data_IF_456537663801
#
_entry.id   IF_456537663801
#
_cell.length_a   1.000
_cell.length_b   1.000
_cell.length_c   1.000
_cell.angle_alpha   90.00
_cell.angle_beta   90.00
_cell.angle_gamma   90.00
#
_symmetry.space_group_name_H-M   'P 1'
#
loop_
_entity.id
_entity.type
_entity.pdbx_description
1 polymer ?
#
# COMPACT_ATOMS: atom_id res chain seq x y z
N UNK A 1 16.66 2.72 -1.66
CA UNK A 1 17.74 2.06 -1.27
C UNK A 1 17.63 0.56 -2.01
N UNK A 2 16.40 -0.14 -1.74
CA UNK A 2 15.87 -1.08 -1.95
C UNK A 2 16.25 -1.66 -3.14
N UNK A 3 15.31 -0.51 -3.82
CA UNK A 3 15.11 -0.82 -5.68
C UNK A 3 16.25 -0.50 -6.43
N UNK A 4 17.21 0.06 -5.93
CA UNK A 4 18.45 0.30 -6.53
C UNK A 4 19.13 -0.88 -6.34
N UNK A 5 19.12 -1.60 -5.42
CA UNK A 5 19.97 -3.05 -5.16
C UNK A 5 19.71 -4.27 -5.91
N UNK A 6 18.12 -4.30 -5.79
CA UNK A 6 17.34 -5.17 -7.05
C UNK A 6 18.09 -4.95 -8.27
N UNK A 7 17.24 -3.42 -9.08
CA UNK A 7 18.39 -3.27 -10.26
C UNK A 7 19.69 -4.04 -10.72
N UNK A 8 20.76 -3.45 -9.49
CA UNK A 8 21.83 -4.05 -9.30
C UNK A 8 22.38 -5.09 -9.28
N UNK A 9 21.90 -5.91 -8.54
CA UNK A 9 22.21 -7.43 -8.51
C UNK A 9 21.33 -8.45 -9.66
N UNK A 10 20.24 -7.83 -10.38
CA UNK A 10 19.48 -7.99 -12.33
C UNK A 10 21.36 -7.81 -12.64
N UNK A 11 21.89 -6.65 -12.70
CA UNK A 11 22.79 -6.48 -13.91
C UNK A 11 24.25 -7.42 -13.65
N UNK A 12 23.98 -8.00 -12.42
CA UNK A 12 25.25 -9.32 -11.98
C UNK A 12 24.64 -10.67 -12.48
N UNK A 13 23.16 -10.60 -11.57
CA UNK A 13 23.05 -12.13 -11.35
C UNK A 13 21.17 -12.29 -12.38
N UNK A 14 21.34 -11.96 -13.19
CA UNK A 14 19.57 -11.96 -13.97
C UNK A 14 19.00 -12.89 -14.01
N UNK A 15 19.47 -14.08 -14.15
CA UNK A 15 18.39 -15.34 -14.15
C UNK A 15 17.69 -15.18 -12.44
N UNK A 16 18.47 -15.43 -11.73
CA UNK A 16 18.52 -15.54 -9.95
C UNK A 16 17.36 -14.68 -9.25
N UNK A 17 17.15 -13.25 -10.35
CA UNK A 17 16.86 -12.10 -9.72
C UNK A 17 15.36 -12.63 -10.58
N UNK A 18 14.85 -12.89 -11.22
CA UNK A 18 13.91 -13.04 -12.43
C UNK A 18 13.04 -14.35 -11.98
N UNK A 19 13.99 -15.44 -11.20
CA UNK A 19 13.42 -16.84 -10.48
C UNK A 19 12.57 -15.87 -9.06
N UNK A 20 13.35 -15.27 -8.32
CA UNK A 20 12.88 -14.52 -7.34
C UNK A 20 11.78 -13.72 -7.05
N UNK A 21 11.99 -12.75 -8.52
CA UNK A 21 10.38 -12.16 -8.79
C UNK A 21 9.50 -13.67 -9.03
N UNK A 22 9.48 -14.02 -10.12
CA UNK A 22 8.34 -15.06 -10.17
C UNK A 22 7.66 -16.06 -8.76
N UNK A 23 8.90 -16.03 -8.29
CA UNK A 23 8.44 -16.60 -7.06
C UNK A 23 7.73 -16.35 -6.11
N UNK A 24 7.11 -14.86 -6.32
CA UNK A 24 6.31 -14.19 -5.70
C UNK A 24 7.15 -14.04 -4.26
N UNK A 25 8.17 -13.84 -4.07
CA UNK A 25 8.93 -13.64 -2.74
C UNK A 25 8.80 -12.06 -2.01
N UNK A 26 9.12 -11.21 -3.37
CA UNK A 26 8.97 -9.52 -3.07
C UNK A 26 7.74 -9.42 -2.86
N UNK A 27 6.70 -10.06 -3.17
CA UNK A 27 5.68 -9.72 -2.24
C UNK A 27 5.01 -10.61 -0.79
N UNK A 28 5.92 -11.49 -0.26
CA UNK A 28 5.98 -11.81 0.86
C UNK A 28 6.71 -11.04 2.13
N UNK A 29 7.66 -10.49 1.42
CA UNK A 29 8.79 -9.51 2.27
C UNK A 29 8.27 -8.38 1.68
N UNK A 30 7.70 -8.28 0.87
CA UNK A 30 7.30 -6.64 0.51
C UNK A 30 6.07 -6.46 0.59
N UNK A 31 5.57 -5.47 -0.83
CA UNK A 31 4.58 -5.08 -1.41
C UNK A 31 3.98 -5.42 -2.55
N UNK A 32 2.85 -5.98 -3.06
CA UNK A 32 2.46 -6.28 -5.15
C UNK A 32 2.99 -4.50 -5.13
N UNK A 33 3.20 -3.13 -4.37
CA UNK A 33 3.54 -2.44 -5.21
C UNK A 33 4.66 -2.30 -5.43
N UNK A 34 6.03 -2.82 -4.99
CA UNK A 34 6.83 -3.05 -5.00
C UNK A 34 7.51 -3.22 -6.74
N UNK A 35 6.88 -3.99 -6.88
CA UNK A 35 7.06 -4.67 -8.81
C UNK A 35 7.03 -2.96 -9.17
N UNK A 36 6.25 -2.63 -9.02
CA UNK A 36 5.87 -1.37 -10.07
C UNK A 36 6.93 -0.51 -9.65
N UNK A 37 7.10 0.11 -8.51
CA UNK A 37 8.25 0.69 -8.04
C UNK A 37 9.99 0.83 -8.61
N UNK A 38 9.59 -0.85 -8.82
CA UNK A 38 11.39 -1.41 -9.64
C UNK A 38 10.76 -1.07 -11.22
N UNK A 39 9.98 -1.50 -11.62
CA UNK A 39 9.47 -1.00 -12.82
C UNK A 39 9.64 0.53 -13.18
N UNK A 40 8.90 1.20 -12.54
CA UNK A 40 9.34 3.07 -12.40
C UNK A 40 10.81 3.31 -12.25
N UNK A 41 11.38 2.74 -11.17
CA UNK A 41 13.15 3.26 -11.93
C UNK A 41 13.68 2.55 -12.74
N UNK A 42 13.23 1.20 -13.41
CA UNK A 42 14.21 1.00 -14.17
C UNK A 42 13.62 2.11 -15.40
N UNK A 43 12.27 1.72 -15.71
CA UNK A 43 11.85 3.33 -16.72
C UNK A 43 12.12 4.73 -15.99
N UNK A 44 12.87 5.14 -15.54
CA UNK A 44 13.38 6.35 -14.60
C UNK A 44 15.09 6.47 -15.40
N UNK A 45 15.79 5.01 -15.48
CA UNK A 45 17.29 4.78 -15.80
C UNK A 45 17.14 4.34 -17.36
N UNK A 46 16.06 4.38 -17.97
CA UNK A 46 16.23 4.42 -19.16
C UNK A 46 15.60 5.59 -19.99
N UNK A 47 14.90 6.32 -19.48
CA UNK A 47 14.09 7.80 -20.10
C UNK A 47 15.65 8.78 -19.70
N UNK A 48 16.03 8.61 -18.27
CA UNK A 48 17.63 9.33 -18.20
C UNK A 48 18.53 9.39 -19.17
N UNK A 49 19.05 8.18 -19.51
CA UNK A 49 20.18 7.65 -20.29
C UNK A 49 19.60 8.32 -21.92
N UNK A 50 18.67 7.71 -22.52
CA UNK A 50 18.51 7.86 -23.18
C UNK A 50 17.08 8.96 -24.02
N UNK A 51 17.31 10.07 -23.67
CA UNK A 51 16.27 10.99 -23.99
C UNK A 51 15.67 11.58 -25.47
N UNK A 52 16.61 11.20 -26.25
CA UNK A 52 16.23 11.38 -27.09
C UNK A 52 15.99 9.78 -28.52
N UNK A 53 15.89 9.16 -27.83
CA UNK A 53 15.33 7.21 -27.99
C UNK A 53 16.13 6.31 -28.88
N UNK A 54 17.45 7.22 -29.04
CA UNK A 54 18.11 6.72 -30.08
C UNK A 54 18.65 5.31 -29.48
N UNK A 55 18.81 4.83 -28.32
CA UNK A 55 19.16 3.73 -27.17
C UNK A 55 18.50 3.08 -26.92
N UNK A 56 17.29 3.01 -27.77
CA UNK A 56 16.25 2.28 -27.10
C UNK A 56 16.61 0.35 -27.01
N UNK A 57 16.71 -0.13 -27.90
CA UNK A 57 17.62 -1.13 -28.64
C UNK A 57 18.16 -1.68 -27.31
N UNK A 58 19.24 -0.90 -26.55
CA UNK A 58 20.10 -1.61 -25.86
C UNK A 58 19.50 -1.65 -24.75
N UNK A 59 18.76 -0.54 -23.99
CA UNK A 59 17.95 -0.80 -22.86
C UNK A 59 16.67 -1.94 -22.73
N UNK A 60 16.14 -2.04 -23.81
CA UNK A 60 14.60 -3.08 -23.74
C UNK A 60 15.97 -4.23 -23.72
N UNK A 61 16.67 -4.67 -24.72
CA UNK A 61 17.89 -5.82 -24.34
C UNK A 61 18.01 -6.14 -22.83
N UNK A 62 18.77 -5.03 -22.54
CA UNK A 62 19.43 -4.86 -20.76
C UNK A 62 17.93 -5.15 -20.21
N UNK A 63 17.00 -5.19 -20.27
CA UNK A 63 15.66 -5.23 -18.65
C UNK A 63 14.38 -6.01 -19.21
N UNK A 64 14.39 -6.12 -20.59
CA UNK A 64 12.67 -6.74 -20.74
C UNK A 64 12.72 -7.70 -20.15
N UNK A 65 13.90 -8.96 -20.04
CA UNK A 65 13.30 -10.05 -19.08
C UNK A 65 12.64 -10.41 -17.73
N UNK A 66 13.76 -8.94 -17.40
CA UNK A 66 13.34 -8.26 -15.96
C UNK A 66 11.48 -7.88 -15.88
N UNK A 67 11.25 -7.17 -16.96
CA UNK A 67 10.06 -6.53 -16.81
C UNK A 67 9.20 -7.59 -17.30
N UNK A 68 9.39 -8.59 -18.09
CA UNK A 68 8.37 -9.61 -18.27
C UNK A 68 8.69 -10.51 -16.95
N UNK A 69 9.24 -10.38 -16.64
CA UNK A 69 9.46 -11.35 -15.14
C UNK A 69 8.34 -10.95 -14.03
N UNK A 70 8.43 -9.28 -13.96
CA UNK A 70 7.31 -8.25 -12.85
C UNK A 70 5.82 -8.77 -13.37
N UNK A 71 6.09 -8.84 -14.96
CA UNK A 71 4.51 -8.65 -15.70
C UNK A 71 3.64 -10.18 -15.31
N UNK A 72 4.59 -11.09 -15.97
CA UNK A 72 4.05 -12.64 -15.32
C UNK A 72 3.53 -12.48 -14.08
N UNK A 73 4.36 -12.31 -13.25
CA UNK A 73 3.75 -11.94 -11.97
C UNK A 73 2.70 -11.87 -11.51
N UNK A 74 1.97 -10.32 -11.82
CA UNK A 74 1.50 -9.56 -11.72
C UNK A 74 0.07 -10.18 -12.42
N UNK A 75 0.24 -10.37 -13.97
CA UNK A 75 -0.80 -11.15 -14.51
C UNK A 75 -1.24 -12.38 -14.09
N UNK A 76 -0.34 -13.25 -14.02
CA UNK A 76 -0.48 -14.50 -13.11
C UNK A 76 -1.99 -14.67 -11.51
N UNK A 77 -1.38 -13.67 -10.59
CA UNK A 77 -1.89 -13.35 -9.53
C UNK A 77 -3.22 -12.33 -9.74
N UNK A 78 -3.39 -11.64 -10.62
CA UNK A 78 -4.96 -11.24 -11.19
C UNK A 78 -5.76 -12.07 -11.55
N UNK A 79 -5.30 -13.01 -12.51
CA UNK A 79 -6.20 -14.07 -12.81
C UNK A 79 -6.42 -14.96 -11.48
N UNK A 80 -5.63 -15.32 -10.99
CA UNK A 80 -6.12 -15.90 -9.40
C UNK A 80 -7.44 -15.54 -9.12
N UNK A 81 -6.83 -13.84 -8.55
CA UNK A 81 -7.81 -13.24 -7.67
C UNK A 81 -9.33 -13.03 -8.43
N UNK A 82 -9.29 -12.90 -9.50
CA UNK A 82 -10.49 -12.55 -10.78
C UNK A 82 -10.95 -14.18 -11.00
N UNK A 83 -10.55 -15.19 -11.01
CA UNK A 83 -10.92 -16.72 -10.24
C UNK A 83 -11.14 -17.27 -9.56
N UNK A 84 -10.80 -16.81 -8.28
CA UNK A 84 -11.44 -16.76 -7.02
C UNK A 84 -12.92 -16.18 -7.08
N UNK A 85 -12.56 -14.39 -7.23
CA UNK A 85 -13.80 -13.76 -7.27
C UNK A 85 -15.19 -14.20 -7.87
N UNK A 86 -14.58 -14.43 -9.14
CA UNK A 86 -15.99 -15.40 -10.19
C UNK A 86 -16.38 -17.16 -9.17
N UNK A 87 -15.72 -17.60 -8.80
CA UNK A 87 -15.83 -18.40 -8.43
C UNK A 87 -16.78 -18.53 -7.28
N UNK A 88 -16.95 -17.09 -5.85
CA UNK A 88 -17.00 -16.95 -4.79
C UNK A 88 -18.51 -16.30 -5.54
N UNK A 89 -18.60 -15.71 -6.35
CA UNK A 89 -20.03 -14.92 -6.72
C UNK A 89 -21.21 -16.36 -7.12
N UNK A 90 -20.17 -17.23 -7.69
CA UNK A 90 -21.44 -18.35 -8.59
C UNK A 90 -21.30 -19.08 -7.33
N UNK A 91 -20.97 -19.18 -6.19
CA UNK A 91 -21.42 -19.95 -5.23
C UNK A 91 -22.72 -19.60 -4.33
N UNK A 92 -22.54 -17.75 -4.24
CA UNK A 92 -24.00 -16.94 -4.21
C UNK A 92 -24.69 -17.04 -4.86
N UNK A 93 -24.95 -17.97 -6.22
CA UNK A 93 -26.27 -17.98 -6.88
C UNK A 93 -26.41 -16.39 -7.43
N UNK A 94 -25.00 -15.49 -7.37
CA UNK A 94 -25.08 -13.78 -8.20
C UNK A 94 -24.17 -14.28 -9.39
N UNK A 95 -24.88 -14.08 -10.49
CA UNK A 95 -24.71 -14.39 -12.12
C UNK A 95 -23.14 -13.19 -11.91
N UNK A 96 -22.28 -12.99 -11.61
CA UNK A 96 -21.06 -12.76 -12.30
C UNK A 96 -21.02 -13.64 -14.23
N UNK A 97 -21.69 -13.24 -14.78
CA UNK A 97 -21.38 -13.82 -16.05
C UNK A 97 -19.77 -13.49 -16.66
N UNK A 98 -19.49 -14.57 -18.02
CA UNK A 98 -18.05 -13.74 -18.41
C UNK A 98 -17.85 -12.22 -18.30
N UNK A 99 -18.80 -11.45 -17.63
CA UNK A 99 -18.45 -9.84 -17.65
C UNK A 99 -19.16 -9.89 -16.34
N UNK A 100 -18.28 -9.09 -15.52
CA UNK A 100 -18.92 -8.63 -14.18
C UNK A 100 -19.60 -7.26 -14.81
N UNK A 101 -21.19 -7.78 -14.20
CA UNK A 101 -22.26 -6.93 -14.77
C UNK A 101 -22.33 -6.31 -13.37
N UNK A 102 -22.35 -6.55 -12.18
CA UNK A 102 -22.73 -6.03 -11.15
C UNK A 102 -21.84 -4.38 -11.14
N UNK A 103 -22.94 -3.69 -10.04
CA UNK A 103 -21.94 -2.22 -10.62
C UNK A 103 -21.15 -2.47 -9.33
N UNK A 104 -19.93 -1.75 -8.83
CA UNK A 104 -18.67 -1.36 -7.96
C UNK A 104 -19.72 -1.42 -6.74
N UNK A 105 -20.74 -0.49 -6.83
CA UNK A 105 -21.45 -0.31 -5.46
C UNK A 105 -22.48 -1.51 -5.18
N UNK A 106 -22.90 -2.21 -5.87
CA UNK A 106 -23.58 -3.30 -5.77
C UNK A 106 -22.26 -4.51 -4.94
N UNK A 107 -21.49 -5.19 -5.94
CA UNK A 107 -20.37 -5.83 -4.86
C UNK A 107 -20.18 -5.46 -3.64
N UNK A 108 -19.73 -3.84 -3.45
CA UNK A 108 -19.15 -3.27 -2.06
C UNK A 108 -20.47 -3.35 -1.03
N UNK A 109 -21.40 -3.42 -1.20
CA UNK A 109 -22.57 -3.15 -0.04
C UNK A 109 -22.86 -4.84 -0.11
N UNK A 110 -22.70 -5.86 -1.16
CA UNK A 110 -22.94 -7.50 -0.97
C UNK A 110 -22.17 -8.03 -0.13
N UNK A 111 -20.31 -7.98 -0.35
CA UNK A 111 -19.53 -8.04 0.73
C UNK A 111 -19.42 -7.48 2.32
N UNK A 112 -20.25 -6.15 2.44
CA UNK A 112 -20.20 -5.76 3.53
C UNK A 112 -21.03 -6.43 4.36
N UNK A 113 -22.74 -6.23 3.60
CA UNK A 113 -23.49 -7.50 3.93
C UNK A 113 -23.08 -9.22 4.86
N UNK A 114 -22.16 -9.11 3.92
CA UNK A 114 -21.32 -10.52 4.61
C UNK A 114 -20.51 -10.88 5.83
N UNK A 115 -19.95 -9.80 6.11
CA UNK A 115 -19.04 -9.21 6.70
C UNK A 115 -19.69 -9.18 7.86
N UNK A 116 -20.86 -7.61 7.84
CA UNK A 116 -21.74 -7.50 9.15
C UNK A 116 -22.79 -9.38 9.36
N UNK A 117 -22.75 -9.72 8.39
CA UNK A 117 -23.32 -11.23 9.41
C UNK A 117 -21.99 -12.31 9.54
N UNK A 118 -20.85 -12.28 10.05
CA UNK A 118 -20.12 -12.93 9.95
C UNK A 118 -19.53 -14.06 8.83
N UNK A 119 -19.79 -13.84 7.44
CA UNK A 119 -19.71 -14.48 6.82
C UNK A 119 -18.56 -14.80 6.02
N UNK A 120 -17.80 -15.87 5.25
CA UNK A 120 -16.03 -15.63 5.01
C UNK A 120 -16.39 -14.75 3.62
N UNK A 121 -15.51 -14.49 3.85
CA UNK A 121 -15.25 -13.30 2.41
C UNK A 121 -14.11 -13.87 1.12
N UNK A 122 -14.07 -13.81 0.10
CA UNK A 122 -13.02 -14.50 -0.68
C UNK A 122 -11.97 -13.66 -0.37
N UNK A 123 -10.74 -14.48 -0.04
CA UNK A 123 -9.57 -14.24 0.16
C UNK A 123 -8.75 -13.85 -1.33
N UNK A 124 -8.65 -12.39 -1.70
CA UNK A 124 -8.11 -11.51 -2.29
C UNK A 124 -6.36 -11.17 -2.32
N UNK A 125 -5.54 -11.13 -3.18
CA UNK A 125 -3.93 -10.38 -2.73
C UNK A 125 -4.27 -9.33 -2.99
N UNK A 126 -3.49 -8.50 -1.98
CA UNK A 126 -3.57 -6.92 -2.18
C UNK A 126 -2.84 -6.32 -3.69
N UNK A 127 -2.87 -7.17 -4.77
CA UNK A 127 -2.12 -6.70 -5.87
C UNK A 127 -3.07 -5.67 -6.61
N UNK A 128 -4.69 -5.96 -6.51
CA UNK A 128 -5.42 -5.07 -6.91
C UNK A 128 -5.79 -3.43 -6.51
N UNK A 129 -5.39 -3.42 -5.16
CA UNK A 129 -4.98 -2.66 -4.61
C UNK A 129 -3.78 -1.54 -5.17
N UNK A 130 -2.82 -1.88 -5.48
CA UNK A 130 -1.49 -1.50 -6.02
C UNK A 130 -1.40 -1.27 -7.64
N UNK A 131 -2.64 -2.15 -8.42
CA UNK A 131 -2.49 -2.07 -9.92
C UNK A 131 -2.56 -0.79 -10.40
N UNK A 132 -1.80 0.17 -11.38
CA UNK A 132 -1.53 1.39 -11.92
C UNK A 132 -3.17 1.30 -12.51
N UNK A 133 -3.80 2.76 -12.28
CA UNK A 133 -4.97 2.89 -12.63
C UNK A 133 -4.73 4.19 -13.68
N UNK A 134 -5.32 3.93 -15.11
CA UNK A 134 -5.40 5.27 -16.20
C UNK A 134 -5.52 6.48 -15.22
N UNK A 135 -4.53 7.26 -15.82
CA UNK A 135 -4.84 8.93 -15.20
C UNK A 135 -3.80 9.53 -13.93
N UNK A 136 -3.13 8.00 -13.27
CA UNK A 136 -2.69 8.18 -11.92
C UNK A 136 -1.02 8.85 -12.57
N UNK A 137 -0.56 9.01 -11.40
CA UNK A 137 0.79 9.20 -11.71
C UNK A 137 1.93 8.37 -11.86
N UNK A 138 1.97 6.74 -11.43
CA UNK A 138 2.52 5.64 -12.01
C UNK A 138 2.50 5.55 -12.94
N UNK A 139 0.86 5.44 -13.12
CA UNK A 139 0.61 4.80 -14.91
C UNK A 139 0.46 5.88 -16.14
N UNK A 140 0.94 7.43 -15.67
CA UNK A 140 1.68 8.23 -16.47
C UNK A 140 3.39 8.13 -16.67
N UNK A 141 4.04 7.81 -15.55
CA UNK A 141 5.10 8.28 -15.35
C UNK A 141 5.68 6.62 -15.75
N UNK A 142 4.70 5.68 -15.73
CA UNK A 142 5.89 4.03 -15.84
C UNK A 142 5.46 3.63 -17.32
N UNK A 143 6.51 3.97 -17.96
CA UNK A 143 6.39 2.86 -19.43
C UNK A 143 7.16 1.57 -19.85
N UNK A 144 6.65 1.30 -21.12
CA UNK A 144 7.80 0.47 -21.95
C UNK A 144 7.38 0.22 -23.38
N UNK A 145 8.54 -0.46 -23.46
CA UNK A 145 8.54 -0.36 -25.43
C UNK A 145 7.86 -1.99 -25.33
N UNK A 146 7.55 -1.80 -27.06
CA UNK A 146 6.99 -3.53 -27.07
C UNK A 146 7.73 -3.01 -28.50
N UNK A 147 8.40 -4.04 -29.60
CA UNK A 147 8.94 -3.98 -31.09
C UNK A 147 7.92 -4.31 -31.47
N UNK A 148 7.68 -4.17 -32.67
CA UNK A 148 6.75 -4.10 -33.75
C UNK A 148 7.22 -5.11 -35.07
N UNK A 149 6.36 -5.42 -35.69
CA UNK A 149 6.89 -6.64 -36.82
C UNK A 149 7.75 -6.22 -37.85
N UNK A 150 8.04 -4.89 -37.75
CA UNK A 150 8.78 -4.12 -38.52
C UNK A 150 10.51 -3.58 -37.71
N UNK A 151 10.48 -3.92 -36.71
CA UNK A 151 11.96 -3.54 -35.89
C UNK A 151 11.70 -2.37 -35.24
N UNK A 152 10.71 -1.72 -35.05
CA UNK A 152 10.18 -0.24 -34.48
C UNK A 152 9.73 -0.65 -32.96
N UNK A 153 10.57 0.30 -32.11
CA UNK A 153 9.67 -0.07 -30.74
C UNK A 153 8.52 1.53 -30.70
N UNK A 154 7.41 0.86 -30.34
CA UNK A 154 6.57 1.29 -29.66
C UNK A 154 5.99 2.11 -27.99
N UNK A 155 6.32 2.82 -28.11
CA UNK A 155 6.28 3.40 -26.07
C UNK A 155 4.72 2.83 -25.79
N UNK A 156 4.36 2.43 -24.74
CA UNK A 156 3.38 1.81 -24.39
C UNK A 156 3.31 2.57 -22.51
N UNK A 157 2.44 3.03 -22.03
CA UNK A 157 2.19 2.94 -20.15
C UNK A 157 2.19 1.69 -19.99
N UNK A 158 2.46 1.24 -18.70
CA UNK A 158 2.29 0.51 -17.67
C UNK A 158 0.75 -0.46 -17.51
N UNK A 159 -0.21 0.61 -18.04
CA UNK A 159 -1.52 -0.27 -17.67
C UNK A 159 -2.07 -0.68 -19.35
N UNK A 160 -1.99 -0.14 -20.33
CA UNK A 160 -1.38 -0.15 -21.91
C UNK A 160 -0.75 -1.46 -21.91
N UNK A 161 0.63 -1.76 -21.74
CA UNK A 161 1.43 -2.85 -21.41
C UNK A 161 1.14 -4.27 -20.85
N UNK A 162 0.03 -3.64 -19.78
CA UNK A 162 -0.49 -5.02 -18.67
C UNK A 162 -1.53 -5.88 -19.59
N UNK A 163 -2.25 -4.93 -20.22
CA UNK A 163 -3.51 -5.14 -20.96
C UNK A 163 -3.26 -5.80 -21.78
N UNK A 164 -2.30 -5.61 -22.91
CA UNK A 164 -1.46 -5.74 -24.67
C UNK A 164 -1.33 -7.46 -24.18
N UNK A 165 -0.55 -7.58 -23.02
CA UNK A 165 0.02 -8.85 -22.50
C UNK A 165 -0.84 -9.79 -21.88
N UNK A 166 -1.82 -9.26 -21.56
CA UNK A 166 -3.08 -9.97 -21.15
C UNK A 166 -3.72 -10.89 -22.29
N UNK A 167 -3.78 -9.77 -23.55
CA UNK A 167 -4.84 -10.63 -24.48
C UNK A 167 -4.00 -11.73 -25.38
N UNK A 168 -4.95 -11.86 -25.81
CA UNK A 168 -4.48 -13.48 -26.64
C UNK A 168 -5.59 -13.12 -27.79
N UNK A 169 -4.94 -13.59 -29.11
CA UNK A 169 -5.62 -14.08 -30.27
C UNK A 169 -5.61 -15.27 -30.54
N UNK A 170 -6.81 -15.62 -31.37
CA UNK A 170 -6.80 -17.18 -32.32
C UNK A 170 -6.13 -16.29 -33.60
N UNK A 171 -5.32 -17.70 -33.99
CA UNK A 171 -4.47 -17.40 -35.39
C UNK A 171 -5.66 -17.91 -35.82
N UNK A 172 -6.45 -17.82 -37.15
CA UNK A 172 -7.08 -17.89 -37.89
C UNK A 172 -6.88 -19.28 -38.41
N UNK A 173 -5.64 -19.70 -39.07
CA UNK A 173 -5.11 -20.69 -39.92
C UNK A 173 -5.22 -21.91 -39.06
N UNK A 174 -4.24 -21.73 -37.49
CA UNK A 174 -3.78 -22.64 -36.56
C UNK A 174 -4.71 -23.06 -35.96
N UNK A 175 -5.91 -22.17 -35.60
CA UNK A 175 -6.45 -22.31 -34.35
C UNK A 175 -5.71 -21.94 -32.59
N UNK A 176 -4.62 -21.66 -32.73
CA UNK A 176 -3.77 -21.92 -31.86
C UNK A 176 -3.98 -20.10 -31.14
N UNK A 177 -3.57 -20.40 -29.86
CA UNK A 177 -3.79 -18.91 -29.26
C UNK A 177 -2.64 -18.37 -29.27
N UNK A 178 -2.12 -17.28 -29.62
CA UNK A 178 -1.06 -16.51 -29.94
C UNK A 178 -1.01 -15.02 -28.93
N UNK A 179 -0.08 -14.39 -28.79
CA UNK A 179 -0.17 -13.09 -28.09
C UNK A 179 -0.88 -12.15 -29.93
N UNK A 180 -1.30 -10.72 -28.49
CA UNK A 180 -1.81 -10.23 -29.49
C UNK A 180 -0.74 -9.19 -29.95
N UNK A 181 -1.03 -9.28 -31.79
CA UNK A 181 -0.12 -8.28 -32.06
C UNK A 181 0.01 -6.82 -32.28
N UNK A 182 1.31 -6.42 -32.00
CA UNK A 182 1.87 -5.38 -31.21
C UNK A 182 1.77 -3.83 -32.07
N UNK A 183 1.55 -4.22 -33.63
CA UNK A 183 0.95 -3.57 -34.71
C UNK A 183 -0.23 -3.10 -34.64
N UNK A 184 -1.34 -3.96 -34.05
CA UNK A 184 -2.77 -3.58 -33.64
C UNK A 184 -2.81 -2.84 -32.09
N UNK A 185 -3.29 -1.43 -32.29
CA UNK A 185 -4.00 -1.12 -31.15
C UNK A 185 -4.95 -1.70 -30.23
N UNK A 186 -4.59 -1.34 -29.06
CA UNK A 186 -5.53 -2.36 -27.85
C UNK A 186 -6.99 -1.93 -28.18
N UNK A 187 -8.15 -2.49 -28.60
CA UNK A 187 -9.37 -2.53 -28.29
C UNK A 187 -9.79 -1.90 -27.34
N UNK A 188 -10.46 -0.49 -27.23
CA UNK A 188 -11.17 -0.11 -26.30
C UNK A 188 -12.02 -0.81 -25.31
N UNK A 189 -12.55 -1.84 -25.95
CA UNK A 189 -13.27 -2.96 -24.86
C UNK A 189 -12.72 -3.55 -24.30
N UNK A 190 -10.85 -4.23 -24.14
CA UNK A 190 -10.09 -4.55 -23.61
C UNK A 190 -9.50 -3.51 -22.07
N UNK A 191 -9.45 -2.13 -22.28
CA UNK A 191 -9.14 -1.26 -21.35
C UNK A 191 -10.39 -1.19 -20.29
N UNK A 192 -11.64 -1.54 -20.79
CA UNK A 192 -12.99 -1.41 -20.19
C UNK A 192 -13.19 -2.27 -19.38
N UNK A 193 -13.44 -3.56 -19.93
CA UNK A 193 -12.95 -4.37 -18.97
C UNK A 193 -12.12 -4.57 -18.17
N UNK A 194 -10.43 -4.14 -18.50
CA UNK A 194 -9.58 -4.33 -17.32
C UNK A 194 -9.91 -3.37 -16.62
N UNK A 195 -10.38 -1.81 -16.59
CA UNK A 195 -10.95 -1.06 -15.31
C UNK A 195 -11.97 -1.52 -14.74
N UNK A 196 -12.56 -2.09 -15.23
CA UNK A 196 -13.86 -2.88 -14.82
C UNK A 196 -13.31 -4.03 -13.55
N UNK A 197 -12.90 -4.79 -13.87
CA UNK A 197 -12.27 -5.83 -13.45
C UNK A 197 -11.42 -5.16 -12.03
N UNK A 198 -10.78 -4.65 -12.41
CA UNK A 198 -10.05 -4.21 -10.97
C UNK A 198 -10.67 -3.10 -10.33
N UNK A 199 -12.00 -2.14 -10.55
CA UNK A 199 -12.46 -2.03 -9.79
C UNK A 199 -13.60 -3.14 -8.91
N UNK A 200 -14.15 -4.04 -9.07
CA UNK A 200 -14.67 -5.24 -8.47
C UNK A 200 -13.64 -6.21 -7.58
N UNK A 201 -12.35 -6.26 -7.83
CA UNK A 201 -11.11 -6.73 -7.04
C UNK A 201 -10.82 -5.36 -5.86
N UNK A 202 -10.92 -4.65 -6.13
CA UNK A 202 -10.63 -3.51 -5.16
C UNK A 202 -11.90 -3.12 -4.25
N UNK A 203 -13.29 -3.49 -4.77
CA UNK A 203 -14.25 -3.56 -3.79
C UNK A 203 -14.61 -4.93 -2.92
N UNK A 204 -14.42 -5.67 -3.55
CA UNK A 204 -14.25 -6.48 -3.02
C UNK A 204 -13.41 -6.74 -1.51
N UNK A 205 -11.49 -6.17 -1.98
CA UNK A 205 -10.85 -6.15 -1.05
C UNK A 205 -10.98 -4.93 0.37
N UNK A 206 -12.24 -3.78 0.21
CA UNK A 206 -12.74 -3.12 0.86
C UNK A 206 -12.09 -1.75 0.81
N UNK A 207 -10.99 -1.58 -0.69
CA UNK A 207 -10.31 -0.48 -0.37
C UNK A 207 -10.85 0.99 -0.53
N UNK A 208 -10.34 1.52 1.32
CA UNK A 208 -10.41 2.75 1.73
C UNK A 208 -10.97 4.22 0.35
N UNK A 209 -9.67 3.99 -0.34
CA UNK A 209 -9.61 5.15 -1.71
C UNK A 209 -10.50 4.93 -2.75
N UNK A 210 -11.41 3.78 -2.81
CA UNK A 210 -12.45 3.37 -3.88
C UNK A 210 -13.83 3.89 -2.83
N UNK A 211 -14.23 3.74 -1.48
CA UNK A 211 -14.97 4.50 -1.34
C UNK A 211 -15.07 6.19 -0.90
N UNK A 212 -13.68 6.47 -0.59
CA UNK A 212 -13.49 8.17 -1.16
C UNK A 212 -13.94 8.48 -2.47
N UNK A 213 -13.36 7.95 -3.36
CA UNK A 213 -13.56 8.03 -4.69
C UNK A 213 -14.87 8.39 -5.16
N UNK A 214 -15.77 7.16 -4.90
CA UNK A 214 -17.19 6.78 -4.73
C UNK A 214 -17.89 8.33 -3.76
N UNK A 215 -17.29 8.78 -3.38
CA UNK A 215 -18.24 9.80 -1.95
C UNK A 215 -19.19 8.87 -1.19
N UNK A 216 -18.65 7.20 -0.78
CA UNK A 216 -19.15 6.69 0.12
C UNK A 216 -18.28 6.57 1.43
N UNK A 217 -18.01 8.18 2.06
CA UNK A 217 -17.26 7.96 3.36
C UNK A 217 -17.99 7.66 4.79
N UNK A 218 -19.14 7.29 5.02
CA UNK A 218 -20.44 6.71 5.99
C UNK A 218 -19.76 5.32 5.84
N UNK A 219 -19.05 4.89 4.50
CA UNK A 219 -18.89 2.93 4.78
C UNK A 219 -17.41 2.88 5.25
N UNK A 220 -16.72 3.76 5.50
CA UNK A 220 -15.41 3.98 5.38
C UNK A 220 -15.28 3.52 7.11
N UNK A 221 -15.00 2.04 7.64
CA UNK A 221 -14.53 1.91 8.78
C UNK A 221 -13.18 2.04 9.34
N UNK A 222 -13.38 2.95 10.89
CA UNK A 222 -12.21 3.54 10.71
C UNK A 222 -10.96 2.31 11.07
N UNK A 223 -11.25 1.16 11.65
CA UNK A 223 -10.10 0.17 12.30
C UNK A 223 -9.55 -0.77 11.61
N UNK A 224 -10.30 -0.24 9.55
CA UNK A 224 -9.88 -0.93 8.73
C UNK A 224 -9.02 -0.35 8.23
N UNK A 225 -9.19 1.23 8.55
CA UNK A 225 -7.95 1.80 7.57
C UNK A 225 -6.88 2.21 8.15
N UNK A 226 -5.65 1.78 7.10
CA UNK A 226 -4.45 1.70 7.46
C UNK A 226 -3.71 2.79 7.69
N UNK A 227 -3.19 2.95 8.62
CA UNK A 227 -2.43 4.15 9.71
C UNK A 227 -2.01 5.35 8.85
N UNK A 228 -1.16 5.13 7.96
CA UNK A 228 -0.38 5.87 6.90
C UNK A 228 -1.59 6.42 5.92
N UNK A 229 -2.63 5.68 5.51
CA UNK A 229 -3.78 6.24 4.88
C UNK A 229 -4.58 7.40 5.60
N UNK A 230 -4.68 6.63 6.78
CA UNK A 230 -5.40 7.84 8.00
C UNK A 230 -4.89 9.18 8.07
N UNK A 231 -3.60 9.61 8.71
CA UNK A 231 -2.58 10.53 8.77
C UNK A 231 -2.58 10.97 7.46
N UNK A 232 -2.57 10.36 6.41
CA UNK A 232 -2.50 11.61 5.16
C UNK A 232 -3.59 11.70 4.41
N UNK A 233 -5.14 11.31 5.25
CA UNK A 233 -6.08 11.99 4.68
C UNK A 233 -6.84 12.18 5.88
N UNK A 234 -6.44 12.58 6.89
CA UNK A 234 -6.70 13.09 8.39
C UNK A 234 -8.21 14.00 8.26
N UNK A 235 -7.43 15.39 7.68
CA UNK A 235 -8.16 16.18 7.42
C UNK A 235 -9.60 16.12 6.55
N UNK A 236 -9.20 15.10 5.76
CA UNK A 236 -10.43 15.18 4.42
C UNK A 236 -11.14 13.93 5.13
N UNK A 237 -11.05 12.82 6.83
CA UNK A 237 -11.64 12.21 7.01
C UNK A 237 -12.35 12.88 8.11
N UNK A 238 -11.57 13.68 9.15
CA UNK A 238 -12.15 15.01 9.99
C UNK A 238 -13.02 15.73 9.24
N UNK A 239 -13.69 15.92 8.26
CA UNK A 239 -14.09 17.05 7.41
C UNK A 239 -13.81 17.99 7.73
N UNK A 240 -12.81 18.74 7.86
CA UNK A 240 -12.25 20.09 8.60
C UNK A 240 -12.07 21.42 7.67
N UNK A 241 -12.50 22.05 7.87
CA UNK A 241 -11.98 23.68 7.44
C UNK A 241 -10.34 23.56 7.61
N UNK A 242 -9.65 23.75 6.91
CA UNK A 242 -8.31 24.03 6.93
C UNK A 242 -8.13 25.79 6.63
N UNK A 243 -7.46 25.96 7.61
CA UNK A 243 -7.06 27.47 7.86
C UNK A 243 -5.86 27.87 7.48
N UNK A 244 -4.94 28.27 7.07
CA UNK A 244 -3.56 28.71 7.15
C UNK A 244 -3.34 30.33 7.37
N UNK A 245 -2.20 31.08 7.91
CA UNK A 245 -1.92 29.60 8.83
C UNK A 245 -2.61 28.74 9.66
N UNK A 246 -1.96 28.59 10.25
CA UNK A 246 -2.55 27.08 11.63
C UNK A 246 -2.84 28.33 12.68
N UNK A 247 -4.10 28.45 13.47
CA UNK A 247 -4.36 29.26 14.37
C UNK A 247 -4.04 28.33 15.40
N UNK A 248 -3.20 28.97 16.39
CA UNK A 248 -2.87 28.06 17.78
C UNK A 248 -4.07 27.93 18.68
N UNK A 249 -4.28 26.91 19.07
CA UNK A 249 -6.09 26.81 19.93
C UNK A 249 -7.06 27.21 19.55
N UNK A 250 -7.37 27.23 17.96
CA UNK A 250 -8.75 27.22 17.80
C UNK A 250 -9.90 26.31 18.58
N UNK A 251 -10.83 26.66 18.84
CA UNK A 251 -12.17 26.00 19.02
C UNK A 251 -11.92 25.25 17.87
N UNK A 252 -12.87 23.49 18.34
CA UNK A 252 -13.83 22.76 16.97
C UNK A 252 -13.78 23.76 15.60
N UNK A 253 -12.82 23.29 14.71
CA UNK A 253 -13.33 23.88 13.05
C UNK A 253 -14.82 23.13 12.76
N UNK A 254 -15.69 23.99 12.25
CA UNK A 254 -17.16 23.44 11.60
C UNK A 254 -16.60 22.43 10.44
N UNK A 255 -17.68 21.20 9.98
CA UNK A 255 -17.89 20.65 8.87
C UNK A 255 -17.42 21.45 7.75
N UNK A 256 -16.69 21.24 7.23
CA UNK A 256 -16.15 21.66 5.76
C UNK A 256 -17.13 21.62 4.64
N UNK A 257 -17.50 19.92 4.53
CA UNK A 257 -18.79 19.86 3.66
C UNK A 257 -19.95 19.65 4.65
N UNK A 258 -20.73 20.62 5.42
CA UNK A 258 -22.26 20.24 6.34
C UNK A 258 -23.06 19.93 5.69
N UNK A 259 -23.73 20.04 4.45
CA UNK A 259 -24.27 19.68 3.97
C UNK A 259 -24.27 18.38 3.26
N UNK A 260 -22.76 17.26 3.65
CA UNK A 260 -22.79 15.89 3.12
C UNK A 260 -22.38 14.94 4.58
N UNK A 261 -23.52 14.52 4.74
CA UNK A 261 -24.40 13.67 6.12
C UNK A 261 -23.05 12.79 6.19
N UNK A 262 -22.65 11.88 4.62
CA UNK A 262 -21.63 10.70 4.27
C UNK A 262 -20.20 11.01 5.18
N UNK A 263 -20.27 12.33 4.91
CA UNK A 263 -18.91 13.00 5.21
C UNK A 263 -18.73 13.91 7.01
N UNK A 264 -20.27 13.96 7.39
CA UNK A 264 -20.53 13.80 8.94
C UNK A 264 -20.30 12.94 9.74
N UNK A 265 -20.89 11.41 8.55
CA UNK A 265 -20.89 10.42 9.90
C UNK A 265 -19.76 9.82 9.91
N UNK A 266 -18.82 10.01 8.94
CA UNK A 266 -17.50 10.07 9.05
C UNK A 266 -16.78 9.95 10.31
N UNK A 267 -16.69 11.41 10.01
CA UNK A 267 -15.87 12.46 11.38
C UNK A 267 -17.14 11.80 12.84
N UNK A 268 -17.72 11.83 13.07
CA UNK A 268 -18.44 11.09 13.63
C UNK A 268 -17.91 9.79 14.60
N UNK A 269 -17.44 8.63 13.50
CA UNK A 269 -17.05 7.87 13.97
C UNK A 269 -15.99 7.60 14.45
N UNK A 270 -15.26 8.59 13.27
CA UNK A 270 -13.43 8.53 13.79
C UNK A 270 -13.34 9.57 15.26
N UNK A 271 -13.88 10.44 15.13
CA UNK A 271 -14.05 10.60 16.89
C UNK A 271 -13.98 9.84 18.20
N UNK A 272 -14.89 8.61 17.86
CA UNK A 272 -15.85 7.93 18.19
C UNK A 272 -14.16 6.80 18.53
N UNK A 273 -14.14 6.27 17.61
CA UNK A 273 -12.59 5.81 17.36
C UNK A 273 -11.33 6.05 17.79
N UNK A 274 -11.26 7.90 18.07
CA UNK A 274 -10.14 7.93 18.79
C UNK A 274 -10.05 8.03 19.86
N UNK A 275 -11.54 8.09 20.91
CA UNK A 275 -11.50 7.75 22.29
C UNK A 275 -11.12 6.35 22.82
N UNK A 276 -10.75 5.09 22.04
CA UNK A 276 -10.58 4.18 22.43
C UNK A 276 -8.86 3.66 21.41
N UNK A 277 -7.91 4.25 21.85
CA UNK A 277 -6.17 3.65 21.48
C UNK A 277 -6.39 2.45 20.77
N UNK A 278 -6.91 1.65 21.75
CA UNK A 278 -6.68 0.23 21.68
C UNK A 278 -6.86 -0.41 19.91
N UNK A 279 -8.25 0.31 19.49
CA UNK A 279 -8.31 -0.10 18.49
C UNK A 279 -7.99 0.61 16.94
N UNK A 280 -6.59 1.69 17.59
CA UNK A 280 -5.78 2.20 16.32
C UNK A 280 -5.36 1.21 15.68
N UNK A 281 -5.06 1.01 14.38
CA UNK A 281 -3.85 0.45 13.64
C UNK A 281 -2.84 1.83 13.64
N UNK A 282 -1.52 0.84 14.18
CA UNK A 282 -0.36 1.85 14.14
C UNK A 282 0.76 1.25 13.69
N UNK A 283 0.91 0.44 12.79
CA UNK A 283 1.99 -0.23 12.44
C UNK A 283 2.98 -0.20 10.45
N UNK A 284 2.44 0.91 10.32
CA UNK A 284 2.86 1.40 9.08
C UNK A 284 3.05 2.79 9.06
N UNK A 285 3.08 3.36 10.35
CA UNK A 285 3.78 5.42 10.66
C UNK A 285 4.82 4.74 11.26
N UNK A 286 6.08 5.26 11.51
CA UNK A 286 7.16 5.50 12.36
C UNK A 286 6.36 6.54 13.71
N UNK A 287 7.38 6.14 14.66
CA UNK A 287 7.10 7.35 16.02
C UNK A 287 6.91 8.79 15.92
N UNK A 288 8.50 9.27 14.79
CA UNK A 288 8.56 10.31 14.54
C UNK A 288 7.65 10.96 14.08
N UNK A 289 7.00 10.63 12.84
CA UNK A 289 6.24 10.82 12.05
C UNK A 289 4.65 11.29 12.75
N UNK A 290 4.49 10.25 13.85
CA UNK A 290 3.21 10.48 14.43
C UNK A 290 3.58 11.81 15.30
N UNK A 291 4.72 11.90 16.22
CA UNK A 291 5.00 12.54 16.71
C UNK A 291 5.28 14.66 16.43
N UNK A 292 5.77 14.11 15.16
CA UNK A 292 6.10 15.78 14.47
C UNK A 292 4.61 15.89 13.60
N UNK A 293 3.61 14.62 13.31
CA UNK A 293 1.97 15.34 13.08
C UNK A 293 1.46 16.10 14.03
N UNK A 294 1.38 15.01 14.92
CA UNK A 294 1.17 16.35 16.32
C UNK A 294 1.24 17.24 16.51
N UNK A 295 2.41 17.98 16.45
CA UNK A 295 2.89 19.37 16.45
C UNK A 295 2.79 19.83 15.09
N UNK A 296 2.67 19.18 14.45
CA UNK A 296 1.70 19.88 13.30
C UNK A 296 1.01 20.04 13.19
N UNK A 297 0.06 19.54 14.16
CA UNK A 297 -1.76 19.40 13.95
C UNK A 297 -2.33 20.99 13.49
N UNK A 298 -3.18 21.23 12.42
CA UNK A 298 -4.03 22.31 11.82
C UNK A 298 -5.01 22.67 12.56
N UNK A 299 -5.75 21.54 14.18
CA UNK A 299 -6.70 21.07 14.30
C UNK A 299 -6.38 20.64 16.32
N UNK A 300 -7.53 20.87 16.67
CA UNK A 300 -7.30 20.01 17.97
C UNK A 300 -7.92 18.33 17.65
N UNK A 301 -8.72 18.50 16.46
CA UNK A 301 -9.29 17.15 16.54
C UNK A 301 -7.97 15.89 15.44
N UNK A 302 -7.36 17.42 14.98
CA UNK A 302 -5.92 16.75 14.06
C UNK A 302 -5.41 16.04 15.13
N UNK A 303 -4.80 16.82 16.15
CA UNK A 303 -4.23 16.72 17.80
C UNK A 303 -4.21 15.60 18.29
N UNK A 304 -5.73 15.70 18.46
CA UNK A 304 -6.04 14.34 19.27
C UNK A 304 -5.74 12.92 18.85
N UNK A 305 -6.42 12.94 17.20
CA UNK A 305 -6.40 12.26 16.38
C UNK A 305 -4.62 11.36 16.54
N UNK A 306 -4.01 12.31 16.34
CA UNK A 306 -2.19 11.96 16.60
C UNK A 306 -1.58 11.45 17.92
N UNK A 307 -2.57 11.98 18.92
CA UNK A 307 -1.91 11.70 19.84
C UNK A 307 -2.73 10.16 20.28
N UNK A 308 -3.99 9.97 19.71
CA UNK A 308 -4.61 8.14 19.85
C UNK A 308 -3.28 7.52 19.14
N UNK A 309 -3.03 8.05 17.81
CA UNK A 309 -2.01 7.07 17.30
C UNK A 309 -0.72 6.73 18.10
N UNK A 310 -0.05 8.18 18.61
CA UNK A 310 0.84 7.73 19.95
C UNK A 310 0.83 6.90 20.80
N UNK A 311 -0.54 7.31 21.69
CA UNK A 311 -1.04 6.24 22.93
C UNK A 311 -1.03 4.81 22.48
N UNK A 312 -1.66 4.34 21.01
CA UNK A 312 -1.77 2.76 20.82
C UNK A 312 -0.52 2.72 20.40
N UNK A 313 0.58 3.07 19.74
CA UNK A 313 1.79 2.94 19.65
C UNK A 313 2.71 2.36 20.65
N UNK A 314 2.63 3.17 21.68
CA UNK A 314 2.92 3.29 23.03
C UNK A 314 2.26 1.50 23.70
N UNK A 315 0.89 1.86 23.63
CA UNK A 315 0.52 0.60 24.24
C UNK A 315 0.72 -0.81 23.46
N UNK A 316 1.03 -0.74 22.10
CA UNK A 316 1.58 -1.85 21.38
C UNK A 316 3.26 -2.43 21.96
N UNK A 317 3.72 -1.74 21.96
CA UNK A 317 5.00 -1.51 22.22
C UNK A 317 5.20 -1.96 23.81
N UNK A 318 4.02 -1.72 24.56
CA UNK A 318 4.22 -2.32 25.80
C UNK A 318 3.74 -3.72 26.01
N UNK A 319 2.93 -4.26 25.18
CA UNK A 319 2.19 -5.62 24.76
C UNK A 319 3.46 -6.75 24.27
N UNK A 320 4.37 -6.10 23.49
CA UNK A 320 5.47 -6.63 22.59
C UNK A 320 6.46 -6.59 23.09
N UNK A 321 6.94 -6.11 24.21
CA UNK A 321 8.03 -5.87 24.96
C UNK A 321 7.79 -6.64 26.35
N UNK A 322 6.41 -6.94 27.04
CA UNK A 322 6.38 -7.84 27.54
C UNK A 322 5.95 -9.19 27.29
N UNK A 323 5.45 -9.39 26.11
CA UNK A 323 5.39 -10.86 25.67
C UNK A 323 6.97 -11.43 25.13
N UNK A 324 7.78 -10.69 24.76
CA UNK A 324 9.19 -10.89 24.68
C UNK A 324 9.84 -11.26 25.44
N UNK A 325 9.79 -10.45 26.79
CA UNK A 325 10.27 -10.77 28.00
C UNK A 325 9.93 -11.96 28.82
N UNK A 326 8.64 -12.34 28.77
CA UNK A 326 7.89 -13.66 29.14
C UNK A 326 8.39 -14.77 28.16
N UNK A 327 8.95 -14.55 26.87
CA UNK A 327 9.16 -15.73 26.03
C UNK A 327 10.71 -15.93 26.50
N UNK A 328 11.60 -14.77 26.67
CA UNK A 328 12.99 -15.28 27.22
C UNK A 328 13.24 -15.64 28.33
N UNK A 329 12.33 -15.72 29.05
CA UNK A 329 12.04 -15.93 30.28
C UNK A 329 11.91 -17.84 30.18
N UNK A 330 11.05 -18.01 29.38
CA UNK A 330 10.66 -19.05 29.47
C UNK A 330 11.43 -19.95 28.72
N UNK A 331 12.24 -19.72 27.58
CA UNK A 331 13.81 -20.11 26.61
C UNK A 331 14.95 -20.74 27.93
N UNK A 332 15.16 -19.24 29.02
CA UNK A 332 16.52 -19.52 29.77
C UNK A 332 15.56 -21.11 31.31
N UNK A 333 14.61 -20.70 31.52
CA UNK A 333 13.97 -22.03 31.88
C UNK A 333 14.09 -23.28 31.43
N UNK A 334 13.70 -23.36 29.98
CA UNK A 334 14.12 -24.70 29.53
C UNK A 334 15.49 -24.84 29.57
N UNK A 335 16.30 -24.18 29.06
CA UNK A 335 18.11 -24.61 28.98
C UNK A 335 18.35 -24.46 30.24
N UNK A 336 17.82 -23.97 31.48
CA UNK A 336 18.29 -24.26 32.66
C UNK A 336 19.07 -23.66 33.21
N UNK A 337 19.32 -21.97 32.42
CA UNK A 337 19.90 -21.15 32.55
C UNK A 337 19.04 -20.01 33.79
N UNK A 338 17.81 -20.46 34.08
CA UNK A 338 17.17 -19.47 34.59
C UNK A 338 17.40 -19.30 36.19
N UNK A 339 17.84 -17.95 36.97
CA UNK A 339 17.71 -18.19 38.28
C UNK A 339 17.15 -16.99 38.85
N UNK A 340 16.55 -16.88 40.10
CA UNK A 340 15.77 -15.56 40.48
C UNK A 340 16.51 -14.17 40.47
N UNK A 341 17.96 -14.09 40.16
CA UNK A 341 18.69 -12.90 39.42
C UNK A 341 18.39 -12.49 38.89
N UNK A 342 18.50 -13.24 37.31
CA UNK A 342 18.11 -13.09 36.11
C UNK A 342 17.05 -12.60 35.82
N UNK A 343 16.09 -13.54 36.70
CA UNK A 343 14.50 -13.42 36.52
C UNK A 343 14.03 -12.20 36.92
N UNK A 344 14.82 -11.56 38.03
CA UNK A 344 13.99 -10.10 38.70
C UNK A 344 14.89 -8.73 37.89
N UNK A 345 15.89 -9.08 37.01
CA UNK A 345 16.56 -8.35 35.90
C UNK A 345 16.53 -8.08 34.66
N UNK A 346 15.59 -9.39 34.22
CA UNK A 346 14.59 -8.99 33.23
C UNK A 346 13.18 -8.19 33.27
N UNK A 347 12.59 -8.66 34.36
CA UNK A 347 11.12 -8.18 34.66
C UNK A 347 11.44 -6.79 35.01
N UNK A 348 12.61 -6.30 36.37
CA UNK A 348 12.53 -4.88 36.20
C UNK A 348 13.53 -4.21 35.60
N UNK A 349 13.83 -4.42 34.15
CA UNK A 349 14.76 -3.79 33.28
C UNK A 349 14.26 -2.63 33.36
N UNK A 350 15.00 -1.24 33.93
CA UNK A 350 14.34 -0.09 33.46
C UNK A 350 15.44 0.36 32.58
N UNK A 351 14.80 0.94 31.14
CA UNK A 351 15.40 1.55 30.21
C UNK A 351 15.62 2.81 29.88
N UNK A 352 16.43 3.70 29.83
CA UNK A 352 16.50 4.87 30.20
C UNK A 352 16.96 5.28 28.42
N UNK A 353 16.25 6.11 27.59
CA UNK A 353 16.41 6.84 26.88
C UNK A 353 17.58 7.94 26.56
N UNK A 354 18.43 8.23 26.09
CA UNK A 354 19.25 8.97 25.97
C UNK A 354 19.08 9.61 24.41
N UNK A 355 18.42 10.70 24.28
CA UNK A 355 18.93 11.25 22.82
C UNK A 355 20.03 12.08 22.51
N UNK A 356 21.07 11.98 21.40
CA UNK A 356 21.87 12.90 20.92
C UNK A 356 21.26 14.43 20.21
N UNK A 357 21.93 15.40 21.05
CA UNK A 357 21.05 16.32 20.29
C UNK A 357 22.17 17.05 19.72
N UNK A 358 23.16 16.84 19.37
CA UNK A 358 24.22 17.45 18.53
C UNK A 358 23.67 17.91 17.85
N UNK A 359 24.57 19.15 17.14
CA UNK A 359 24.12 19.72 15.65
C UNK A 359 24.74 18.70 14.58
N UNK A 360 25.33 17.79 14.44
CA UNK A 360 25.06 16.74 13.48
C UNK A 360 24.22 16.00 12.97
N UNK A 361 23.10 16.05 14.23
CA UNK A 361 21.71 15.11 14.23
C UNK A 361 20.88 16.29 13.08
N UNK A 362 21.08 17.22 13.03
CA UNK A 362 20.10 18.31 12.56
C UNK A 362 20.19 18.66 11.08
N UNK A 363 21.48 17.93 10.52
CA UNK A 363 22.27 18.19 9.27
C UNK A 363 21.31 17.23 7.99
N UNK A 364 21.17 18.21 7.29
CA UNK A 364 21.13 17.17 5.73
C UNK A 364 19.38 16.63 6.18
N UNK A 365 18.40 17.09 6.31
CA UNK A 365 17.24 15.98 6.16
C UNK A 365 16.19 17.35 6.74
N UNK A 366 14.94 17.40 5.74
CA UNK A 366 13.86 18.09 6.62
C UNK A 366 12.96 17.43 7.86
N UNK A 367 12.69 18.17 8.38
CA UNK A 367 11.91 17.22 9.38
C UNK A 367 10.57 16.26 8.83
N UNK A 368 9.98 15.57 9.45
CA UNK A 368 10.23 14.88 10.52
C UNK A 368 11.18 13.58 10.14
N UNK A 369 12.19 13.54 9.55
CA UNK A 369 13.41 12.90 8.86
C UNK A 369 14.52 12.65 9.21
N UNK A 370 14.93 13.91 10.26
CA UNK A 370 16.07 14.13 10.76
C UNK A 370 16.43 13.00 12.26
N UNK A 371 17.86 12.55 11.80
CA UNK A 371 18.47 12.13 12.65
C UNK A 371 17.77 12.62 14.15
N UNK A 372 17.70 13.70 14.46
CA UNK A 372 17.42 14.28 15.77
C UNK A 372 15.95 14.22 15.84
N UNK A 373 15.01 14.11 15.09
CA UNK A 373 13.83 14.11 15.44
C UNK A 373 13.38 12.63 15.27
N UNK A 374 14.26 11.62 15.02
CA UNK A 374 14.02 9.87 15.05
C UNK A 374 14.35 9.91 16.48
N UNK A 375 15.87 10.36 17.14
CA UNK A 375 16.11 10.00 18.57
C UNK A 375 15.52 11.10 19.75
N UNK A 376 14.84 11.93 18.85
CA UNK A 376 13.97 12.47 20.53
C UNK A 376 12.62 11.64 20.67
N UNK A 377 11.92 11.38 19.12
CA UNK A 377 10.73 10.53 19.12
C UNK A 377 10.63 9.14 19.82
N UNK A 378 12.16 8.45 19.95
CA UNK A 378 12.20 7.03 20.43
C UNK A 378 12.96 7.20 21.69
N UNK A 379 13.54 8.46 22.24
CA UNK A 379 13.65 8.62 23.60
C UNK A 379 12.28 8.96 24.47
N UNK A 380 11.22 9.50 24.16
CA UNK A 380 10.09 10.04 24.92
C UNK A 380 9.42 8.29 24.65
N UNK A 381 9.33 7.95 23.54
CA UNK A 381 8.78 6.32 23.49
C UNK A 381 9.39 5.28 24.43
N UNK A 382 10.74 5.50 24.66
CA UNK A 382 11.37 4.37 25.71
C UNK A 382 10.70 4.97 27.41
N UNK A 383 11.06 6.68 27.50
CA UNK A 383 10.53 6.70 28.28
C UNK A 383 9.24 6.53 29.31
N UNK A 384 8.07 6.56 28.03
CA UNK A 384 6.25 6.32 28.29
C UNK A 384 6.49 4.54 28.64
N UNK A 385 7.25 4.12 27.75
CA UNK A 385 7.31 1.83 28.00
C UNK A 385 7.73 1.79 29.08
N UNK A 386 8.85 1.98 29.41
CA UNK A 386 9.52 2.16 31.08
C UNK A 386 9.27 2.38 32.25
#
# INVERSE_FOLDING_TARGET
>A
LFYNFMISLYRHYPQTICDIIKSDLIAFYGYYKDYFLIWNKIWADVESHNPKGNGITFYVNKYDEFIQAIVEVILRKRREDLKTLHKFFASHRKPLGNDIKMSVEAISKFIDGLREAGEQVPELSLLAKWIPKEGRALAKNTCWYVETSLGVYKKHNVVQYLVRKSLKMRNTTTGQLMDYPVDRDIPFGALKKYRRENASLCATLDVTQQKMCGNRFAQIEPSRVASLCMSRNSAGFLNEIRKKPPAPHEEETGNRHPNKDDRVALRKKIREHVTNPENMNVGQETPTKIAYGADQARSTAEKEFRVAQWNAYVMKLRDDLQANREKMIEELRANGSMNDQIQRAILSGNILGCADMSGSMTWDNQPPNRPYDHAMALTAMISEVS
#
